data_IF_855737505544
#
_entry.id   IF_855737505544
#
_cell.length_a   1.000
_cell.length_b   1.000
_cell.length_c   1.000
_cell.angle_alpha   90.00
_cell.angle_beta   90.00
_cell.angle_gamma   90.00
#
_symmetry.space_group_name_H-M   'P 1'
#
loop_
_entity.id
_entity.type
_entity.pdbx_description
1 polymer ?
#
# COMPACT_ATOMS: atom_id res chain seq x y z
N UNK A 1 -8.36 23.26 8.86
CA UNK A 1 -9.25 22.47 7.83
C UNK A 1 -8.31 22.08 6.90
N UNK A 2 -8.42 23.05 6.18
CA UNK A 2 -8.06 22.67 4.40
C UNK A 2 -6.50 22.69 4.64
N UNK A 3 -5.29 23.54 5.82
CA UNK A 3 -4.14 22.98 5.50
C UNK A 3 -3.79 21.85 6.15
N UNK A 4 -4.94 21.12 6.90
CA UNK A 4 -4.25 19.70 7.71
C UNK A 4 -4.77 18.55 6.43
N UNK A 5 -6.08 19.11 5.92
CA UNK A 5 -6.37 18.17 4.29
C UNK A 5 -5.11 18.21 3.05
N UNK A 6 -4.30 19.17 3.17
CA UNK A 6 -3.48 19.83 2.18
C UNK A 6 -2.50 19.30 2.83
N UNK A 7 -1.94 19.12 4.23
CA UNK A 7 -0.99 18.53 4.76
C UNK A 7 -0.52 16.75 4.64
N UNK A 8 -2.06 16.82 4.42
CA UNK A 8 -2.08 14.74 4.77
C UNK A 8 -2.23 14.14 3.39
N UNK A 9 -2.99 15.02 2.32
CA UNK A 9 -2.55 14.99 0.74
C UNK A 9 -1.30 15.54 0.09
N UNK A 10 -0.55 15.84 0.48
CA UNK A 10 1.11 16.30 0.12
C UNK A 10 1.09 17.79 -0.50
N UNK A 11 -0.10 18.59 0.29
CA UNK A 11 0.58 19.78 0.28
C UNK A 11 -0.25 20.36 -1.34
N UNK A 12 -1.18 19.85 -1.90
CA UNK A 12 -1.55 20.66 -3.49
C UNK A 12 -3.05 21.11 -3.21
N UNK A 13 -3.53 21.75 -4.18
CA UNK A 13 -4.78 22.47 -4.20
C UNK A 13 -5.23 21.48 -4.94
N UNK A 14 -4.91 20.63 -5.62
CA UNK A 14 -5.63 19.83 -6.49
C UNK A 14 -6.03 18.66 -5.97
N UNK A 15 -6.48 18.44 -5.39
CA UNK A 15 -7.00 17.15 -4.20
C UNK A 15 -7.89 16.30 -4.55
N UNK A 16 -7.91 15.05 -5.22
CA UNK A 16 -8.90 13.96 -5.73
C UNK A 16 -10.32 14.24 -4.83
N UNK A 17 -11.09 14.04 -4.96
CA UNK A 17 -12.34 13.67 -3.83
C UNK A 17 -12.24 12.57 -3.17
N UNK A 18 -11.83 11.50 -3.91
CA UNK A 18 -11.46 10.00 -2.78
C UNK A 18 -10.09 10.49 -2.05
N UNK A 19 -9.05 11.22 -2.18
CA UNK A 19 -8.10 12.00 -1.06
C UNK A 19 -8.70 12.98 -0.04
N UNK A 20 -8.76 13.91 -0.43
CA UNK A 20 -9.75 14.78 0.34
C UNK A 20 -11.04 14.21 1.31
N UNK A 21 -11.83 12.94 0.66
CA UNK A 21 -12.76 12.40 1.82
C UNK A 21 -12.16 12.01 2.74
N UNK A 22 -10.33 11.01 2.31
CA UNK A 22 -9.78 9.98 3.47
C UNK A 22 -9.13 11.34 4.11
N UNK A 23 -8.95 12.52 3.96
CA UNK A 23 -8.16 13.54 5.11
C UNK A 23 -9.52 13.57 5.93
N UNK A 24 -10.53 14.21 5.21
CA UNK A 24 -11.88 14.42 6.06
C UNK A 24 -11.85 13.80 6.81
N UNK A 25 -12.17 12.22 6.77
CA UNK A 25 -12.44 11.53 7.67
C UNK A 25 -11.59 10.82 8.65
N UNK A 26 -10.14 11.21 8.05
CA UNK A 26 -8.91 10.88 9.48
C UNK A 26 -8.70 11.79 10.33
N UNK A 27 -9.28 13.45 9.81
CA UNK A 27 -9.71 14.32 10.63
C UNK A 27 -10.68 14.79 11.39
N UNK A 28 -11.82 14.12 11.22
CA UNK A 28 -12.92 13.75 11.96
C UNK A 28 -12.34 12.81 12.86
N UNK A 29 -11.79 11.28 13.03
CA UNK A 29 -11.63 10.61 13.33
C UNK A 29 -10.84 10.44 14.23
N UNK A 30 -9.85 11.23 14.29
CA UNK A 30 -8.50 11.53 15.49
C UNK A 30 -8.57 12.58 16.16
N UNK A 31 -10.41 13.49 15.82
CA UNK A 31 -10.62 14.85 16.57
C UNK A 31 -9.01 16.18 15.83
N UNK A 32 -8.39 15.52 15.36
CA UNK A 32 -7.26 16.65 15.27
C UNK A 32 -7.93 18.08 15.10
N UNK A 33 -8.93 18.15 14.63
CA UNK A 33 -9.77 19.44 14.41
C UNK A 33 -9.65 20.34 15.81
N UNK A 34 -9.79 19.54 17.01
CA UNK A 34 -9.85 19.98 18.62
C UNK A 34 -8.68 20.31 19.34
N UNK A 35 -7.47 20.26 18.70
CA UNK A 35 -6.16 20.07 19.40
C UNK A 35 -5.31 21.20 18.31
N UNK A 36 -6.04 21.87 17.45
CA UNK A 36 -5.99 22.97 16.97
C UNK A 36 -6.16 24.28 17.69
N UNK A 37 -5.64 25.15 18.57
CA UNK A 37 -6.00 25.69 19.32
C UNK A 37 -6.34 27.04 18.75
N UNK A 38 -5.33 27.40 17.56
CA UNK A 38 -5.86 28.50 17.07
C UNK A 38 -6.92 28.54 15.72
N UNK A 39 -7.77 28.41 15.47
CA UNK A 39 -8.99 28.40 14.42
C UNK A 39 -9.97 29.47 14.61
N UNK A 40 -9.72 30.09 13.36
CA UNK A 40 -10.04 31.20 12.81
C UNK A 40 -11.55 31.42 13.02
N UNK A 41 -12.28 30.06 12.82
CA UNK A 41 -13.51 29.95 12.55
C UNK A 41 -13.94 29.21 13.89
N UNK A 42 -15.30 29.61 14.45
CA UNK A 42 -15.76 28.98 15.42
C UNK A 42 -16.76 27.66 14.65
N UNK A 43 -16.06 26.57 15.50
CA UNK A 43 -16.17 24.99 15.17
C UNK A 43 -17.63 24.69 16.22
N UNK A 44 -18.65 25.28 15.56
CA UNK A 44 -19.84 24.94 16.40
C UNK A 44 -20.41 23.38 16.60
N UNK A 45 -19.46 22.70 17.83
CA UNK A 45 -20.16 20.88 17.94
C UNK A 45 -21.24 20.36 17.81
N UNK A 46 -21.99 20.43 16.50
CA UNK A 46 -23.32 19.03 16.49
C UNK A 46 -22.84 18.02 17.53
N UNK A 47 -22.64 17.74 18.62
CA UNK A 47 -22.57 16.68 19.81
C UNK A 47 -23.11 15.45 19.01
N UNK A 48 -24.22 15.38 18.48
CA UNK A 48 -25.11 13.80 18.03
C UNK A 48 -24.23 13.81 16.42
N UNK A 49 -24.07 14.44 15.33
CA UNK A 49 -23.06 14.29 14.47
C UNK A 49 -21.63 13.56 14.99
N UNK A 50 -20.55 14.58 15.48
CA UNK A 50 -19.85 13.84 16.59
C UNK A 50 -19.62 12.71 16.88
N UNK A 51 -20.89 12.25 17.95
CA UNK A 51 -20.96 10.73 18.55
C UNK A 51 -21.67 9.97 17.54
N UNK A 52 -22.02 10.33 16.38
CA UNK A 52 -22.59 9.44 15.49
C UNK A 52 -21.71 8.93 14.74
N UNK A 53 -20.54 10.01 14.05
CA UNK A 53 -19.12 9.33 13.52
C UNK A 53 -18.71 8.59 14.36
N UNK A 54 -18.27 8.77 15.89
CA UNK A 54 -17.61 7.76 16.53
C UNK A 54 -18.82 6.40 17.23
N UNK A 55 -19.69 6.74 16.92
CA UNK A 55 -20.64 5.49 16.88
C UNK A 55 -20.70 4.38 15.50
N UNK A 56 -20.44 5.30 14.50
CA UNK A 56 -20.02 4.22 13.56
C UNK A 56 -18.83 3.63 13.09
N UNK A 57 -18.07 4.45 13.94
CA UNK A 57 -16.51 3.92 14.31
C UNK A 57 -16.52 2.32 15.49
N UNK A 58 -17.72 2.80 16.43
CA UNK A 58 -17.63 1.77 17.55
C UNK A 58 -18.58 0.36 17.15
N UNK A 59 -19.54 0.69 15.97
CA UNK A 59 -20.46 -0.22 15.65
C UNK A 59 -19.66 -0.95 14.39
N UNK A 60 -18.40 -1.19 14.29
CA UNK A 60 -17.31 -2.03 14.26
C UNK A 60 -17.50 -3.11 15.05
N UNK A 61 -17.90 -4.23 14.52
CA UNK A 61 -18.29 -5.77 15.55
C UNK A 61 -16.89 -6.06 16.53
N UNK A 62 -16.99 -5.80 17.82
CA UNK A 62 -15.89 -5.59 18.43
C UNK A 62 -14.90 -6.86 17.82
N UNK A 63 -13.50 -6.64 17.45
CA UNK A 63 -12.83 -7.61 16.78
C UNK A 63 -13.14 -9.04 17.43
N UNK A 64 -13.23 -9.37 16.17
CA UNK A 64 -13.53 -10.74 17.01
C UNK A 64 -12.00 -11.57 17.39
N UNK A 65 -11.20 -12.22 18.42
CA UNK A 65 -10.14 -12.65 18.84
C UNK A 65 -9.55 -13.36 18.17
N UNK A 66 -9.85 -13.69 17.02
CA UNK A 66 -9.49 -14.42 16.24
C UNK A 66 -8.22 -13.82 15.66
N UNK A 67 -7.20 -14.11 15.89
CA UNK A 67 -5.95 -13.86 15.21
C UNK A 67 -6.09 -13.98 13.30
N UNK A 68 -5.15 -13.08 12.66
CA UNK A 68 -5.41 -12.68 11.24
C UNK A 68 -4.73 -14.28 10.57
N UNK A 69 -4.11 -14.69 11.61
CA UNK A 69 -3.02 -16.06 10.65
C UNK A 69 -4.09 -17.26 10.78
N UNK A 70 -4.90 -17.42 11.55
CA UNK A 70 -6.03 -18.48 11.66
C UNK A 70 -7.38 -18.77 10.52
N UNK A 71 -7.24 -17.25 9.60
CA UNK A 71 -8.24 -16.97 8.99
C UNK A 71 -7.37 -17.63 7.31
N UNK A 72 -6.07 -16.87 7.94
CA UNK A 72 -4.79 -17.61 6.60
C UNK A 72 -4.81 -18.97 6.14
N UNK A 73 -4.93 -19.52 7.45
CA UNK A 73 -4.75 -21.20 7.09
C UNK A 73 -5.58 -21.89 6.35
N UNK A 74 -6.87 -21.18 6.31
CA UNK A 74 -8.38 -21.83 6.31
C UNK A 74 -8.58 -21.22 4.54
N UNK A 75 -7.85 -20.62 3.95
CA UNK A 75 -8.05 -20.31 2.89
C UNK A 75 -7.90 -21.10 1.48
N UNK A 76 -9.26 -21.70 0.91
CA UNK A 76 -9.69 -22.10 -0.34
C UNK A 76 -8.36 -22.46 -1.22
N UNK A 77 -7.61 -22.90 -1.64
CA UNK A 77 -6.33 -23.43 -2.57
C UNK A 77 -6.53 -22.74 -3.87
N UNK A 78 -8.41 -21.83 -4.36
CA UNK A 78 -7.80 -21.20 -5.23
C UNK A 78 -7.22 -19.26 -4.94
N UNK A 79 -7.46 -19.45 -3.91
CA UNK A 79 -6.97 -18.14 -3.36
C UNK A 79 -5.51 -18.15 -3.28
N UNK A 80 -4.81 -19.57 -2.44
CA UNK A 80 -3.64 -19.72 -2.82
C UNK A 80 -2.49 -19.83 -3.88
N UNK A 81 -3.34 -20.26 -4.94
CA UNK A 81 -2.78 -20.37 -6.26
C UNK A 81 -2.65 -18.78 -6.80
N UNK A 82 -3.37 -17.94 -6.13
CA UNK A 82 -2.86 -16.69 -6.67
C UNK A 82 -0.93 -16.30 -6.10
N UNK A 83 -0.59 -16.47 -4.63
CA UNK A 83 0.67 -16.53 -4.56
C UNK A 83 1.57 -17.20 -5.32
N UNK A 84 1.11 -18.46 -6.13
CA UNK A 84 1.61 -19.02 -6.51
C UNK A 84 1.99 -18.38 -7.87
N UNK A 85 1.40 -17.80 -8.74
CA UNK A 85 1.81 -16.47 -9.88
C UNK A 85 2.86 -15.79 -9.57
N UNK A 86 3.28 -15.68 -8.04
CA UNK A 86 4.58 -15.01 -7.63
C UNK A 86 5.92 -15.17 -7.93
N UNK A 87 5.53 -17.24 -8.08
CA UNK A 87 6.67 -17.80 -8.68
C UNK A 87 6.96 -17.91 -10.13
N UNK A 88 5.68 -17.47 -10.73
CA UNK A 88 5.72 -17.64 -12.73
C UNK A 88 6.22 -16.72 -12.87
N UNK A 89 6.82 -16.78 -14.29
CA UNK A 89 7.32 -15.34 -15.12
C UNK A 89 6.15 -14.15 -15.36
N UNK A 90 6.61 -13.31 -15.22
CA UNK A 90 5.61 -11.94 -15.04
C UNK A 90 5.11 -11.46 -16.70
N UNK A 91 3.93 -11.49 -16.11
CA UNK A 91 2.81 -11.26 -17.11
C UNK A 91 2.47 -9.25 -17.23
N UNK A 92 2.89 -8.89 -18.11
CA UNK A 92 2.81 -7.21 -18.13
C UNK A 92 1.47 -6.69 -17.60
N UNK A 93 1.02 -6.38 -16.62
CA UNK A 93 -0.35 -6.16 -15.63
C UNK A 93 -0.71 -5.21 -16.91
N UNK A 94 -0.97 -4.95 -18.06
CA UNK A 94 -2.35 -4.13 -18.61
C UNK A 94 -1.93 -2.84 -18.54
N UNK A 95 -3.14 -2.41 -19.22
CA UNK A 95 -3.77 -0.60 -18.95
C UNK A 95 -4.75 -0.58 -18.18
N UNK A 96 -4.96 0.33 -17.05
CA UNK A 96 -6.41 0.49 -16.02
C UNK A 96 -5.78 1.08 -14.99
N UNK A 97 -6.47 2.33 -14.48
CA UNK A 97 -6.29 3.22 -13.02
C UNK A 97 -5.61 2.20 -12.15
N UNK A 98 -6.00 1.29 -11.81
CA UNK A 98 -5.95 0.13 -10.86
C UNK A 98 -4.40 0.25 -11.47
N UNK A 99 -3.79 -0.33 -12.17
CA UNK A 99 -2.25 -0.81 -12.61
C UNK A 99 -1.57 0.77 -12.64
N UNK A 100 -1.86 1.45 -13.15
CA UNK A 100 -1.12 3.06 -12.47
C UNK A 100 -1.15 3.41 -10.67
N UNK A 101 -2.10 3.10 -10.36
CA UNK A 101 -2.34 3.50 -8.44
C UNK A 101 -1.48 2.21 -8.22
N UNK A 102 -1.14 0.87 -8.26
CA UNK A 102 -0.37 0.07 -7.99
C UNK A 102 1.49 0.69 -8.63
N UNK A 103 0.83 1.31 -9.40
CA UNK A 103 2.99 1.47 -10.02
C UNK A 103 2.93 2.93 -8.90
N UNK A 104 2.23 3.31 -8.64
CA UNK A 104 2.43 4.74 -7.84
C UNK A 104 2.79 4.50 -6.47
N UNK A 105 1.94 3.19 -5.52
CA UNK A 105 2.82 2.47 -4.73
C UNK A 105 4.58 1.62 -4.63
N UNK A 106 4.44 1.28 -5.81
CA UNK A 106 5.91 0.90 -6.35
C UNK A 106 6.90 1.80 -6.47
N UNK A 107 6.34 3.26 -6.45
CA UNK A 107 7.20 4.18 -7.13
C UNK A 107 7.87 4.42 -5.15
N UNK A 108 6.51 4.85 -4.30
CA UNK A 108 6.67 5.31 -3.12
C UNK A 108 7.49 4.14 -2.25
N UNK A 109 7.60 2.86 -2.80
CA UNK A 109 7.98 1.61 -2.07
C UNK A 109 9.91 1.79 -2.04
N UNK A 110 10.35 1.87 -3.50
CA UNK A 110 11.18 2.44 -4.17
C UNK A 110 11.96 3.34 -3.21
N UNK A 111 11.59 4.54 -2.98
CA UNK A 111 11.32 5.39 -2.21
C UNK A 111 12.27 5.35 -0.79
N UNK A 112 11.22 3.98 -0.01
CA UNK A 112 11.60 4.06 1.06
C UNK A 112 12.24 3.10 1.06
N UNK A 113 13.00 2.33 0.17
CA UNK A 113 14.44 1.68 0.22
C UNK A 113 15.55 2.18 -0.06
N UNK A 114 15.33 3.23 -0.79
CA UNK A 114 17.06 4.48 -1.37
C UNK A 114 16.78 4.99 0.54
N UNK A 115 15.61 5.62 1.20
CA UNK A 115 15.57 5.96 2.36
C UNK A 115 16.37 5.06 3.24
N UNK A 116 15.81 3.79 3.49
CA UNK A 116 16.61 2.58 4.56
C UNK A 116 17.75 2.38 3.88
N UNK A 117 18.79 3.26 2.56
CA UNK A 117 19.99 2.54 1.93
C UNK A 117 20.12 1.09 2.17
N UNK A 118 18.95 0.28 1.35
CA UNK A 118 18.72 -0.50 0.96
C UNK A 118 19.55 -0.92 -0.11
N UNK A 119 20.45 -2.13 -0.66
CA UNK A 119 21.26 -2.34 -1.94
C UNK A 119 20.95 -1.60 -3.33
N UNK A 120 21.64 -0.65 -3.70
CA UNK A 120 21.53 0.07 -5.05
C UNK A 120 21.37 -0.89 -5.72
N UNK A 121 21.84 -2.60 -5.92
CA UNK A 121 21.47 -3.21 -7.29
C UNK A 121 20.20 -3.99 -7.13
N UNK A 122 19.60 -4.46 -5.81
CA UNK A 122 18.46 -4.91 -5.73
C UNK A 122 17.38 -3.30 -5.87
N UNK A 123 17.27 -2.63 -6.02
CA UNK A 123 16.97 -1.13 -6.00
C UNK A 123 16.43 -0.85 -7.94
N UNK A 124 17.91 -0.90 -8.16
CA UNK A 124 17.88 -0.99 -9.59
C UNK A 124 17.25 -2.20 -10.68
N UNK A 125 17.19 -3.43 -9.94
CA UNK A 125 16.64 -3.75 -10.63
C UNK A 125 14.71 -4.28 -10.60
N UNK A 126 14.28 -3.15 -9.57
CA UNK A 126 13.05 -2.64 -9.21
C UNK A 126 12.42 -0.99 -9.95
N UNK A 127 13.14 -0.44 -10.59
CA UNK A 127 13.25 0.87 -10.91
C UNK A 127 13.84 0.38 -12.69
N UNK A 128 13.09 1.94 -12.86
CA UNK A 128 12.72 2.16 -14.65
C UNK A 128 14.02 3.04 -14.60
N UNK A 129 15.17 3.31 -14.57
CA UNK A 129 16.28 4.08 -14.72
C UNK A 129 16.14 5.45 -16.00
N UNK A 130 15.42 4.59 -17.11
CA UNK A 130 15.65 5.60 -18.44
C UNK A 130 14.39 6.23 -18.74
N UNK A 131 14.24 7.60 -19.11
CA UNK A 131 13.64 8.35 -19.53
C UNK A 131 13.11 8.13 -20.97
N UNK A 132 13.52 7.57 -22.11
CA UNK A 132 13.47 6.67 -23.36
C UNK A 132 12.14 5.62 -23.02
N UNK A 133 12.32 4.47 -22.17
CA UNK A 133 11.91 3.61 -21.95
C UNK A 133 10.10 3.66 -21.34
N UNK A 134 9.88 4.87 -20.71
CA UNK A 134 8.84 5.62 -20.40
C UNK A 134 7.81 5.71 -20.80
N UNK A 135 8.33 5.68 -22.31
CA UNK A 135 7.11 5.69 -23.26
C UNK A 135 6.36 4.35 -23.54
N UNK A 136 7.04 3.24 -23.19
CA UNK A 136 6.78 1.49 -23.41
C UNK A 136 5.55 1.11 -22.19
N UNK A 137 5.40 1.66 -21.27
CA UNK A 137 4.36 1.58 -20.11
C UNK A 137 3.09 2.12 -19.73
N UNK A 138 1.84 2.18 -20.61
CA UNK A 138 0.79 2.70 -20.54
C UNK A 138 0.46 3.44 -19.29
N UNK A 139 0.80 2.59 -18.23
CA UNK A 139 0.23 3.12 -16.51
C UNK A 139 1.04 4.09 -15.73
N UNK A 140 2.30 3.34 -16.49
CA UNK A 140 3.34 4.72 -15.86
C UNK A 140 3.11 6.16 -16.58
N UNK A 141 2.66 6.03 -17.40
CA UNK A 141 1.84 8.00 -18.22
C UNK A 141 1.11 7.95 -16.89
N UNK A 142 0.32 7.74 -16.50
CA UNK A 142 -0.46 8.41 -15.38
C UNK A 142 -0.13 8.70 -14.50
N UNK A 143 0.96 7.70 -14.18
CA UNK A 143 1.85 8.14 -12.50
C UNK A 143 2.47 9.70 -12.99
N UNK A 144 3.25 9.46 -14.40
CA UNK A 144 4.59 10.25 -14.68
C UNK A 144 3.72 11.80 -14.39
N UNK A 145 2.50 11.95 -15.22
CA UNK A 145 0.77 12.86 -15.30
C UNK A 145 1.12 13.89 -14.14
N UNK A 146 0.85 12.59 -13.25
CA UNK A 146 0.53 12.96 -11.80
C UNK A 146 1.86 13.14 -10.62
N UNK A 147 2.79 12.91 -11.19
CA UNK A 147 3.67 13.10 -10.20
C UNK A 147 4.27 14.77 -10.48
N UNK A 148 5.21 14.87 -8.91
CA UNK A 148 5.70 16.54 -8.87
C UNK A 148 6.69 16.63 -8.78
N UNK A 149 7.39 15.53 -9.15
CA UNK A 149 9.18 15.32 -8.93
C UNK A 149 9.08 14.68 -7.21
N UNK A 150 9.95 13.47 -7.42
CA UNK A 150 10.35 13.20 -6.40
C UNK A 150 9.81 11.15 -6.24
N UNK A 151 9.14 11.09 -6.92
CA UNK A 151 8.81 9.70 -6.78
C UNK A 151 9.66 8.85 -7.80
N UNK A 152 9.96 7.91 -7.36
CA UNK A 152 10.57 7.00 -8.72
C UNK A 152 9.76 5.90 -9.18
N UNK A 153 10.07 5.15 -10.98
CA UNK A 153 9.27 5.23 -11.53
C UNK A 153 9.55 3.65 -11.58
N UNK A 154 8.22 2.25 -10.89
CA UNK A 154 9.04 1.15 -10.65
C UNK A 154 9.04 0.32 -12.22
N UNK A 155 10.11 -0.37 -12.30
CA UNK A 155 9.60 -1.62 -13.48
C UNK A 155 8.68 -2.08 -13.41
N UNK A 156 8.45 -2.72 -14.39
CA UNK A 156 6.85 -3.19 -15.15
C UNK A 156 7.16 -4.34 -14.33
N UNK A 157 8.04 -5.20 -14.58
CA UNK A 157 7.72 -6.63 -13.81
C UNK A 157 7.70 -6.59 -12.25
N UNK A 158 8.52 -5.81 -11.99
CA UNK A 158 8.05 -5.48 -10.37
C UNK A 158 6.24 -5.00 -10.00
N UNK A 159 5.75 -3.80 -10.56
CA UNK A 159 4.19 -3.99 -10.85
C UNK A 159 3.66 -4.80 -10.99
N UNK A 160 3.72 -5.95 -11.92
CA UNK A 160 3.34 -7.35 -11.92
C UNK A 160 3.32 -8.02 -10.79
N UNK A 161 4.19 -7.93 -9.90
CA UNK A 161 4.43 -8.52 -8.72
C UNK A 161 3.53 -8.03 -7.46
N UNK A 162 3.63 -6.49 -7.70
CA UNK A 162 2.39 -6.06 -6.69
C UNK A 162 1.33 -5.79 -6.77
N UNK A 163 0.43 -6.04 -8.19
CA UNK A 163 -0.65 -6.60 -8.70
C UNK A 163 -1.16 -7.61 -8.73
N UNK A 164 -0.12 -8.70 -8.64
CA UNK A 164 -0.72 -10.13 -7.86
C UNK A 164 -0.93 -10.25 -6.74
N UNK A 165 0.20 -9.26 -5.74
CA UNK A 165 -0.03 -9.24 -4.21
C UNK A 165 -1.68 -8.57 -3.78
N UNK A 166 -1.59 -7.48 -5.04
CA UNK A 166 -2.96 -6.75 -4.38
C UNK A 166 -4.28 -7.56 -5.19
N UNK A 167 -4.47 -8.43 -5.85
CA UNK A 167 -5.64 -9.66 -6.36
C UNK A 167 -5.86 -10.43 -5.49
N UNK A 168 -4.81 -10.67 -4.64
CA UNK A 168 -4.62 -11.74 -3.44
C UNK A 168 -5.20 -10.91 -1.83
N UNK A 169 -4.81 -9.57 -1.97
CA UNK A 169 -5.32 -8.76 -0.84
C UNK A 169 -6.98 -8.49 -1.12
N UNK A 170 -7.39 -8.55 -2.12
CA UNK A 170 -9.09 -8.34 -2.32
C UNK A 170 -9.35 -9.37 -2.17
N UNK A 171 -9.31 -10.38 -1.89
CA UNK A 171 -9.99 -11.67 -1.91
C UNK A 171 -9.37 -12.01 0.14
N UNK A 172 -8.95 -11.39 0.69
CA UNK A 172 -8.02 -11.89 1.45
C UNK A 172 -8.47 -10.95 2.66
N UNK A 173 -8.74 -9.53 2.39
CA UNK A 173 -8.92 -8.82 3.56
C UNK A 173 -10.36 -8.14 3.80
N UNK A 174 -11.36 -8.92 3.06
CA UNK A 174 -12.98 -8.95 3.47
C UNK A 174 -12.97 -10.18 4.76
N UNK A 175 -11.93 -11.24 4.57
CA UNK A 175 -12.59 -11.93 5.61
C UNK A 175 -11.41 -11.92 6.76
N UNK A 176 -10.73 -10.80 7.12
CA UNK A 176 -9.82 -11.03 8.02
C UNK A 176 -10.17 -9.26 8.82
N UNK A 177 -11.48 -8.84 8.75
CA UNK A 177 -11.86 -7.59 8.77
C UNK A 177 -12.23 -7.81 10.61
N UNK A 178 -12.13 -6.76 11.04
CA UNK A 178 -12.05 -7.31 12.86
C UNK A 178 -11.10 -8.13 13.63
N UNK A 179 -10.30 -8.42 12.24
CA UNK A 179 -8.80 -9.67 13.31
C UNK A 179 -7.58 -9.07 13.51
N UNK A 180 -6.78 -9.09 14.52
CA UNK A 180 -6.14 -9.10 15.29
C UNK A 180 -4.77 -9.56 14.57
N UNK A 181 -3.31 -8.32 14.47
CA UNK A 181 -2.41 -8.58 14.20
C UNK A 181 -2.17 -8.61 12.50
N UNK A 182 -3.21 -8.22 11.74
CA UNK A 182 -3.16 -8.20 10.07
C UNK A 182 -2.49 -7.66 9.43
N UNK A 183 -1.15 -6.43 9.59
CA UNK A 183 -0.68 -6.76 9.10
C UNK A 183 0.68 -7.42 9.06
N UNK A 184 0.99 -7.96 10.02
CA UNK A 184 2.23 -8.67 10.82
C UNK A 184 2.22 -9.99 10.31
N UNK A 185 0.82 -10.57 10.19
CA UNK A 185 0.28 -12.08 9.67
C UNK A 185 0.76 -11.58 7.77
N UNK A 186 0.05 -11.25 7.75
CA UNK A 186 -0.20 -10.84 6.14
C UNK A 186 1.72 -10.93 5.51
N UNK A 187 2.11 -10.45 6.43
CA UNK A 187 4.06 -10.03 5.58
C UNK A 187 4.20 -11.53 5.51
N UNK A 188 4.10 -11.89 6.72
CA UNK A 188 4.76 -13.40 7.36
C UNK A 188 4.15 -14.62 6.48
N UNK A 189 2.70 -14.37 6.07
CA UNK A 189 2.60 -14.85 5.27
C UNK A 189 2.69 -14.67 3.79
N UNK A 190 3.09 -13.80 3.14
CA UNK A 190 2.99 -13.70 1.95
C UNK A 190 4.63 -14.04 1.42
N UNK A 191 5.84 -13.35 2.99
CA UNK A 191 7.17 -13.28 2.27
C UNK A 191 7.54 -14.13 1.65
N UNK A 192 7.69 -15.80 2.45
CA UNK A 192 7.65 -17.05 1.91
C UNK A 192 7.71 -17.40 0.11
N UNK A 193 6.12 -16.83 -0.52
CA UNK A 193 5.94 -16.50 -1.47
C UNK A 193 6.70 -15.61 -2.60
N UNK A 194 6.96 -14.60 -1.82
CA UNK A 194 7.31 -12.90 -2.40
C UNK A 194 8.78 -13.41 -2.35
N UNK A 195 9.73 -14.05 -1.83
CA UNK A 195 11.37 -14.30 -1.58
C UNK A 195 11.86 -15.29 -2.78
N UNK A 196 10.59 -15.92 -3.25
CA UNK A 196 10.85 -16.81 -4.30
C UNK A 196 10.57 -16.40 -5.70
N UNK A 197 10.88 -14.81 -5.75
CA UNK A 197 10.56 -14.36 -7.11
C UNK A 197 11.84 -13.57 -7.98
N UNK A 198 12.15 -14.40 -9.11
CA UNK A 198 13.42 -13.87 -9.49
C UNK A 198 13.41 -12.17 -9.39
N UNK A 199 12.52 -11.68 -9.44
CA UNK A 199 12.66 -10.07 -9.95
C UNK A 199 13.47 -9.83 -7.99
N UNK A 200 13.46 -10.61 -7.06
CA UNK A 200 13.97 -10.02 -5.57
C UNK A 200 14.67 -10.97 -5.29
N UNK A 201 15.93 -11.36 -6.21
CA UNK A 201 16.89 -11.85 -6.19
C UNK A 201 17.91 -10.84 -6.63
N UNK A 202 18.88 -10.39 -5.24
CA UNK A 202 20.37 -9.88 -5.58
C UNK A 202 21.01 -10.82 -6.54
N UNK A 203 21.85 -10.22 -7.70
CA UNK A 203 22.70 -10.37 -8.92
C UNK A 203 24.40 -10.65 -8.08
N UNK A 204 24.47 -10.15 -7.24
CA UNK A 204 25.79 -9.65 -6.98
C UNK A 204 26.42 -10.08 -5.12
N UNK A 205 27.78 -11.11 -5.11
CA UNK A 205 28.00 -11.32 -3.89
C UNK A 205 28.51 -13.01 -3.61
N UNK A 206 29.37 -12.89 -3.60
CA UNK A 206 30.41 -14.21 -2.82
C UNK A 206 30.42 -13.96 -1.40
N UNK A 207 29.13 -13.98 -0.61
CA UNK A 207 29.16 -14.84 0.95
C UNK A 207 27.97 -15.28 1.40
N UNK A 208 28.60 -15.27 3.18
CA UNK A 208 26.97 -16.63 3.88
C UNK A 208 25.66 -15.19 3.89
N UNK A 209 25.55 -14.14 3.65
CA UNK A 209 24.54 -13.21 4.09
C UNK A 209 23.36 -13.27 3.10
N UNK A 210 23.19 -13.80 1.77
CA UNK A 210 22.96 -13.87 0.90
C UNK A 210 21.10 -13.81 1.01
N UNK A 211 20.58 -14.68 1.71
CA UNK A 211 19.49 -15.18 2.42
C UNK A 211 19.05 -14.34 3.30
N UNK A 212 19.73 -13.27 3.88
CA UNK A 212 19.32 -12.54 4.79
C UNK A 212 19.16 -11.29 4.26
N UNK A 213 20.04 -11.01 3.16
CA UNK A 213 19.54 -9.68 2.49
C UNK A 213 18.43 -9.80 1.86
N UNK A 214 17.97 -10.71 0.96
CA UNK A 214 16.72 -10.36 0.32
C UNK A 214 15.73 -10.35 1.47
N UNK A 215 15.44 -11.20 2.15
CA UNK A 215 14.48 -11.12 3.37
C UNK A 215 14.23 -10.04 3.49
N UNK A 216 15.22 -8.84 4.00
CA UNK A 216 14.75 -7.64 4.65
C UNK A 216 14.26 -6.75 3.64
N UNK A 217 14.98 -7.00 2.16
CA UNK A 217 14.16 -6.21 1.28
C UNK A 217 12.99 -6.52 0.99
N UNK A 218 12.35 -8.10 0.73
CA UNK A 218 11.04 -8.24 0.78
C UNK A 218 10.30 -7.89 1.91
N UNK A 219 10.65 -7.74 3.26
CA UNK A 219 10.04 -7.28 4.30
C UNK A 219 10.00 -6.10 3.87
N UNK A 220 11.08 -5.33 3.95
CA UNK A 220 10.34 -3.54 3.44
C UNK A 220 9.66 -3.45 2.59
N UNK A 221 9.46 -4.34 1.62
CA UNK A 221 8.52 -3.58 0.65
C UNK A 221 6.86 -4.63 1.14
N UNK A 222 7.10 -5.63 1.59
CA UNK A 222 5.39 -6.02 2.09
C UNK A 222 5.32 -5.27 3.42
N UNK A 223 5.77 -4.64 3.99
CA UNK A 223 5.61 -3.77 5.20
C UNK A 223 4.56 -2.58 4.76
N UNK A 224 5.56 -2.02 3.24
CA UNK A 224 4.73 -0.77 2.90
C UNK A 224 3.72 -1.51 2.50
N UNK A 225 3.58 -2.30 1.43
CA UNK A 225 2.51 -2.72 0.60
C UNK A 225 1.32 -2.85 1.37
N UNK A 226 1.49 -3.71 2.52
CA UNK A 226 0.22 -3.98 3.42
C UNK A 226 -0.37 -2.87 4.47
N UNK A 227 0.25 -1.60 4.57
CA UNK A 227 0.14 -0.83 5.21
C UNK A 227 -0.02 0.15 4.30
N UNK A 228 -0.55 0.80 3.56
CA UNK A 228 -1.02 1.19 2.14
C UNK A 228 -2.14 0.35 1.79
N UNK A 229 -2.37 -0.98 1.38
CA UNK A 229 -3.35 -1.63 0.67
C UNK A 229 -4.49 -2.17 2.36
N UNK A 230 -3.78 -2.21 3.42
CA UNK A 230 -5.54 -2.64 4.51
C UNK A 230 -5.45 -1.26 4.51
N UNK A 231 -4.94 -0.30 4.25
CA UNK A 231 -5.52 1.36 5.01
C UNK A 231 -6.59 1.81 3.99
N UNK A 232 -6.42 1.21 2.80
CA UNK A 232 -7.34 1.42 1.19
C UNK A 232 -8.32 0.30 2.07
N UNK A 233 -8.61 -0.81 1.72
CA UNK A 233 -9.95 -1.41 1.07
C UNK A 233 -10.76 -1.63 2.79
N UNK A 234 -10.41 -0.92 3.71
CA UNK A 234 -11.25 -0.45 5.12
C UNK A 234 -12.20 0.77 4.47
N UNK A 235 -11.89 1.19 3.52
CA UNK A 235 -12.79 2.48 3.18
C UNK A 235 -13.80 2.49 2.11
N UNK A 236 -13.21 1.23 0.95
CA UNK A 236 -13.83 1.30 -0.32
C UNK A 236 -15.73 0.47 -0.14
N UNK A 237 -15.61 0.65 1.04
CA UNK A 237 -17.46 -0.38 0.83
C UNK A 237 -18.27 0.94 1.78
N UNK A 238 -18.08 2.43 1.94
CA UNK A 238 -19.08 3.24 2.41
C UNK A 238 -19.00 4.16 1.51
N UNK A 239 -18.96 4.20 -0.12
CA UNK A 239 -19.51 4.52 -1.01
C UNK A 239 -20.61 3.30 -2.03
#
# INVERSE_FOLDING_TARGET
MFGAIRSMCGGNNKCDVASATFAIQKILRTNICHSSLESNVPIKIDKETTANLLKESASRQLPQSVRTLNVLDRLEKPTLAILDELTKSTVYPGKGTGTAAIARVGGFIIRCLYEREQCNKCIENLETINETSQQKCDFLYLTFETDRGGLFYPHWSFVSRLVTIEKFLRKVVPLIQGATHIVKDLVDFIRPHFLKCESMSCGEGPTPDFPIHNKELVQCILDKMMRVSVNTHNVFKNL
#
